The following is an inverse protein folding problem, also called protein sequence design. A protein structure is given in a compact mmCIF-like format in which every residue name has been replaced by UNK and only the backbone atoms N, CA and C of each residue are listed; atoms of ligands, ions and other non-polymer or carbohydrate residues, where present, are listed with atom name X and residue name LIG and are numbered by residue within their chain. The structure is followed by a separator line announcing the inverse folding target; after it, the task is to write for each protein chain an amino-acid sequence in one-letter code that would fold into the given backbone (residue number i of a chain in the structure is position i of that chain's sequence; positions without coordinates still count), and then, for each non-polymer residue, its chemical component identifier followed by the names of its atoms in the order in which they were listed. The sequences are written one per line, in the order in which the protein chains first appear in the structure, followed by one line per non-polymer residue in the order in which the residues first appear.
data_IF_347243365598
#
_entry.id   IF_347243365598
#
_cell.length_a   1.000
_cell.length_b   1.000
_cell.length_c   1.000
_cell.angle_alpha   90.00
_cell.angle_beta   90.00
_cell.angle_gamma   90.00
#
_symmetry.space_group_name_H-M   'P 1'
#
loop_
_entity.id
_entity.type
_entity.pdbx_description
1 polymer ?
#
# COMPACT_ATOMS: atom_id res chain seq x y z
N UNK A 1 18.02 -13.29 -8.70
CA UNK A 1 17.67 -13.54 -7.65
C UNK A 1 18.27 -12.18 -7.04
N UNK A 2 19.65 -11.45 -6.75
CA UNK A 2 20.17 -9.96 -6.34
C UNK A 2 18.76 -9.09 -6.24
N UNK A 3 18.15 -9.32 -7.38
CA UNK A 3 17.10 -8.17 -8.15
C UNK A 3 16.02 -7.99 -6.84
N UNK A 4 15.69 -9.51 -7.13
CA UNK A 4 14.08 -9.70 -6.80
C UNK A 4 14.24 -9.67 -5.31
N UNK A 5 14.93 -10.12 -4.89
CA UNK A 5 15.41 -10.06 -3.21
C UNK A 5 15.75 -8.35 -2.81
N UNK A 6 16.48 -7.62 -3.38
CA UNK A 6 16.47 -6.48 -3.02
C UNK A 6 14.93 -5.41 -3.28
N UNK A 7 14.16 -5.84 -4.33
CA UNK A 7 12.45 -5.87 -4.33
C UNK A 7 11.96 -6.42 -3.15
N UNK A 8 12.23 -6.84 -2.70
CA UNK A 8 11.26 -7.78 -1.51
C UNK A 8 11.63 -6.91 -0.34
N UNK A 9 12.59 -6.86 0.12
CA UNK A 9 13.58 -5.64 1.55
C UNK A 9 13.01 -4.51 1.38
N UNK A 10 12.73 -4.09 -0.33
CA UNK A 10 11.80 -2.55 -0.82
C UNK A 10 10.65 -2.70 -0.22
N UNK A 11 9.59 -3.80 -0.20
CA UNK A 11 8.50 -4.01 -0.27
C UNK A 11 8.01 -4.01 1.16
N UNK A 12 8.83 -4.58 2.05
CA UNK A 12 8.62 -4.63 3.22
C UNK A 12 9.48 -3.41 3.74
N UNK A 13 10.26 -2.58 4.04
CA UNK A 13 9.97 -1.07 4.44
C UNK A 13 9.31 -0.22 4.39
N UNK A 14 8.93 -0.22 2.62
CA UNK A 14 7.81 1.26 2.29
C UNK A 14 6.69 0.38 3.24
N UNK A 15 5.73 -0.74 3.04
CA UNK A 15 4.87 -1.31 4.18
C UNK A 15 4.96 -1.34 5.31
N UNK A 16 6.41 -1.05 6.04
CA UNK A 16 6.27 -0.77 7.50
C UNK A 16 6.03 1.10 7.51
N UNK A 17 6.84 1.87 6.69
CA UNK A 17 6.94 3.34 6.61
C UNK A 17 5.12 3.29 6.38
N UNK A 18 4.52 2.61 5.53
CA UNK A 18 2.99 3.44 5.07
C UNK A 18 1.88 3.05 6.48
N UNK A 19 2.26 2.03 6.86
CA UNK A 19 1.55 1.55 7.83
C UNK A 19 1.96 2.31 9.26
N UNK A 20 3.23 2.52 9.77
CA UNK A 20 3.44 3.61 10.36
C UNK A 20 3.05 5.15 10.39
N UNK A 21 2.70 4.93 9.47
CA UNK A 21 2.63 6.92 8.54
C UNK A 21 1.00 6.70 8.91
N UNK A 22 0.41 6.03 8.65
CA UNK A 22 -1.18 5.41 8.56
C UNK A 22 -1.47 5.16 9.94
N UNK A 23 -0.76 4.90 11.07
CA UNK A 23 -1.22 4.62 11.85
C UNK A 23 -0.84 5.78 13.64
N UNK A 24 0.18 6.94 12.73
CA UNK A 24 0.33 8.22 13.31
C UNK A 24 -1.03 9.02 13.32
N UNK A 25 -1.64 8.99 11.86
CA UNK A 25 -2.57 10.00 11.34
C UNK A 25 -3.74 9.44 12.38
N UNK A 26 -4.16 8.28 12.50
CA UNK A 26 -4.83 7.34 13.47
C UNK A 26 -4.62 8.08 14.93
N UNK A 27 -3.43 7.69 15.56
CA UNK A 27 -3.68 8.63 16.88
C UNK A 27 -4.04 9.87 17.14
N UNK A 28 -3.40 10.77 15.82
CA UNK A 28 -3.48 11.93 15.72
C UNK A 28 -5.43 12.15 15.45
N UNK A 29 -6.04 11.61 14.88
CA UNK A 29 -6.97 12.14 14.09
C UNK A 29 -8.08 11.28 14.52
N UNK A 30 -7.80 10.31 15.14
CA UNK A 30 -8.88 9.39 15.25
C UNK A 30 -9.94 8.61 14.20
N UNK A 31 -9.37 8.84 12.68
CA UNK A 31 -9.65 8.50 11.51
C UNK A 31 -8.78 7.06 11.13
N UNK A 32 -10.53 6.38 10.79
CA UNK A 32 -10.29 4.96 10.90
C UNK A 32 -9.47 4.55 8.89
N UNK A 33 -8.99 5.38 8.42
CA UNK A 33 -8.13 4.81 7.42
C UNK A 33 -7.17 3.91 7.64
N UNK A 34 -6.52 3.68 8.63
CA UNK A 34 -5.41 2.97 9.07
C UNK A 34 -6.06 1.27 9.28
N UNK A 35 -7.43 1.13 8.98
CA UNK A 35 -8.28 -0.26 9.42
C UNK A 35 -8.32 -0.52 7.94
N UNK A 36 -8.64 0.48 6.67
CA UNK A 36 -8.22 -0.05 5.55
C UNK A 36 -7.47 -0.92 5.13
N UNK A 37 -6.17 -0.46 5.57
CA UNK A 37 -4.89 -1.48 5.14
C UNK A 37 -4.95 -2.82 5.27
N UNK A 38 -5.73 -3.29 6.12
CA UNK A 38 -5.57 -4.84 6.48
C UNK A 38 -6.90 -5.07 6.22
N UNK A 39 -7.76 -4.30 6.23
CA UNK A 39 -9.36 -5.22 5.70
C UNK A 39 -9.11 -5.80 4.45
N UNK A 40 -10.11 -7.46 4.83
CA UNK A 40 -9.90 -8.45 3.84
C UNK A 40 -11.33 -8.61 3.28
N UNK A 41 -12.23 -7.98 4.29
CA UNK A 41 -13.78 -8.63 4.05
C UNK A 41 -14.31 -8.72 2.41
N UNK A 42 -13.84 -7.61 1.82
CA UNK A 42 -13.88 -7.83 0.59
C UNK A 42 -13.83 -8.88 -0.54
N UNK A 43 -13.01 -9.95 0.32
CA UNK A 43 -12.60 -11.42 -0.32
C UNK A 43 -13.12 -12.15 0.37
N UNK A 44 -14.10 -13.70 -0.50
CA UNK A 44 -14.84 -14.25 -0.16
C UNK A 44 -14.08 -15.42 0.68
N UNK A 45 -13.07 -15.74 0.06
CA UNK A 45 -12.23 -17.11 1.01
C UNK A 45 -11.26 -16.26 2.50
N UNK A 46 -11.28 -15.15 2.36
CA UNK A 46 -10.61 -14.98 3.64
C UNK A 46 -11.48 -14.15 4.28
N UNK A 47 -12.41 -13.34 4.19
CA UNK A 47 -13.27 -13.35 5.40
C UNK A 47 -13.87 -13.77 6.09
N UNK A 48 -13.75 -15.25 5.99
CA UNK A 48 -14.02 -16.67 6.83
C UNK A 48 -13.12 -16.54 8.28
N UNK A 49 -11.71 -15.89 8.14
CA UNK A 49 -10.62 -16.24 9.30
C UNK A 49 -10.93 -15.59 10.41
N UNK A 50 -11.20 -16.05 11.14
CA UNK A 50 -11.34 -15.34 12.51
C UNK A 50 -10.40 -14.09 13.20
N UNK A 51 -9.38 -14.45 12.84
CA UNK A 51 -7.76 -13.83 13.20
C UNK A 51 -7.46 -12.64 12.19
N UNK A 52 -8.76 -11.73 12.23
CA UNK A 52 -8.93 -10.59 10.91
C UNK A 52 -7.57 -10.13 11.11
N UNK A 53 -6.31 -9.91 12.25
CA UNK A 53 -5.79 -8.96 12.44
C UNK A 53 -4.07 -9.07 11.67
N UNK A 54 -3.73 -10.62 11.93
CA UNK A 54 -2.48 -11.31 11.66
C UNK A 54 -2.76 -11.79 10.04
N UNK A 55 -3.85 -12.25 9.11
CA UNK A 55 -4.36 -12.52 8.03
C UNK A 55 -4.34 -11.25 7.44
N UNK A 56 -4.75 -9.79 7.57
CA UNK A 56 -4.92 -8.75 7.28
C UNK A 56 -3.35 -8.16 6.75
N UNK A 57 -2.67 -8.24 7.81
CA UNK A 57 -1.22 -7.63 7.96
C UNK A 57 -0.20 -8.46 6.95
N UNK A 58 -0.20 -10.30 7.07
CA UNK A 58 0.25 -10.89 6.07
C UNK A 58 -0.21 -10.58 4.40
N UNK A 59 -1.45 -10.70 4.11
CA UNK A 59 -2.04 -9.89 2.91
C UNK A 59 -1.73 -8.81 2.62
N UNK A 60 -1.61 -7.51 3.30
CA UNK A 60 -1.44 -6.82 2.53
C UNK A 60 0.39 -6.78 2.59
N UNK A 61 0.97 -7.11 3.44
CA UNK A 61 2.59 -6.65 2.61
C UNK A 61 2.58 -7.94 1.72
N UNK A 62 2.54 -9.04 1.13
CA UNK A 62 2.21 -9.77 0.53
C UNK A 62 1.96 -8.73 -1.10
N UNK A 63 1.21 -8.02 -0.84
CA UNK A 63 0.48 -7.67 -1.82
C UNK A 63 1.65 -6.25 -2.37
N UNK A 64 2.47 -5.59 -0.64
CA UNK A 64 3.31 -4.95 -0.85
C UNK A 64 4.71 -4.80 -1.87
N UNK A 65 5.34 -6.05 -1.52
CA UNK A 65 6.43 -6.68 -1.80
C UNK A 65 5.64 -7.36 -3.92
N UNK A 66 4.86 -8.11 -3.82
CA UNK A 66 4.43 -8.25 -5.15
C UNK A 66 3.99 -6.97 -6.20
N UNK A 67 3.37 -5.72 -5.87
CA UNK A 67 3.28 -4.64 -5.96
C UNK A 67 4.93 -3.90 -6.70
N UNK A 68 5.24 -4.12 -5.39
CA UNK A 68 6.73 -3.50 -6.25
C UNK A 68 7.72 -4.17 -7.31
N UNK A 69 7.42 -5.20 -6.88
CA UNK A 69 8.27 -6.23 -8.35
C UNK A 69 7.27 -6.49 -9.28
N UNK A 70 6.38 -6.49 -9.47
CA UNK A 70 5.66 -6.32 -10.76
C UNK A 70 5.60 -4.90 -11.22
N UNK A 71 5.41 -4.10 -10.45
CA UNK A 71 5.73 -2.71 -11.16
C UNK A 71 6.74 -2.25 -11.01
N UNK A 72 7.74 -2.76 -10.67
CA UNK A 72 9.09 -2.63 -11.44
C UNK A 72 9.48 -3.39 -12.78
N UNK A 73 9.29 -4.49 -12.85
CA UNK A 73 9.22 -4.96 -14.18
C UNK A 73 8.66 -4.70 -15.54
N UNK A 74 6.93 -4.08 -15.15
CA UNK A 74 6.16 -3.49 -15.66
C UNK A 74 7.07 -2.05 -16.11
N UNK A 75 7.64 -0.82 -15.38
CA UNK A 75 8.29 0.09 -16.18
C UNK A 75 9.20 -0.14 -16.59
N UNK A 76 10.10 -1.59 -15.99
CA UNK A 76 11.55 -1.85 -16.83
C UNK A 76 11.61 -1.97 -18.36
N UNK A 77 10.06 -2.88 -18.62
CA UNK A 77 9.63 -2.90 -19.98
C UNK A 77 9.85 -1.84 -21.02
N UNK A 78 9.05 -0.55 -20.20
CA UNK A 78 9.06 0.81 -20.63
C UNK A 78 10.31 1.87 -20.62
N UNK A 79 11.08 0.82 -19.79
CA UNK A 79 12.58 2.03 -19.79
C UNK A 79 12.70 2.74 -18.57
N UNK A 80 11.47 3.05 -17.84
CA UNK A 80 11.38 3.97 -16.68
C UNK A 80 11.71 3.29 -15.26
N UNK A 81 12.18 2.18 -15.15
CA UNK A 81 12.05 1.39 -13.52
C UNK A 81 13.14 1.89 -12.80
N UNK A 82 13.54 3.33 -12.81
CA UNK A 82 14.44 4.13 -12.15
C UNK A 82 13.39 5.51 -11.82
N UNK A 83 12.60 5.97 -12.79
CA UNK A 83 11.90 7.11 -12.43
C UNK A 83 10.93 6.54 -11.22
N UNK A 84 10.90 8.25 -10.32
CA UNK A 84 10.25 7.98 -9.26
C UNK A 84 9.43 8.62 -9.37
N UNK A 85 8.99 9.40 -10.29
CA UNK A 85 7.44 10.21 -10.82
C UNK A 85 6.67 8.98 -11.12
N UNK A 86 7.42 8.02 -11.31
CA UNK A 86 6.76 6.81 -11.84
C UNK A 86 5.52 6.25 -10.94
N UNK A 87 6.83 5.89 -9.89
CA UNK A 87 6.01 5.17 -8.54
C UNK A 87 5.17 5.86 -8.03
N UNK A 88 5.40 7.42 -8.21
CA UNK A 88 4.32 8.13 -7.19
C UNK A 88 3.34 8.15 -7.88
N UNK A 89 3.25 8.42 -9.31
CA UNK A 89 2.08 8.42 -9.82
C UNK A 89 0.92 6.89 -10.06
N UNK A 90 1.92 6.02 -9.94
CA UNK A 90 1.11 4.59 -9.94
C UNK A 90 0.52 4.06 -8.93
N UNK A 91 1.12 4.12 -7.88
CA UNK A 91 0.86 4.25 -6.59
C UNK A 91 -0.17 4.96 -5.89
N UNK A 92 -0.10 6.59 -6.12
CA UNK A 92 -1.02 7.45 -5.34
C UNK A 92 -2.07 7.17 -6.07
N UNK A 93 -2.32 7.47 -7.32
CA UNK A 93 -3.39 7.38 -8.40
C UNK A 93 -4.45 6.29 -8.08
N UNK A 94 -3.48 4.89 -7.78
CA UNK A 94 -4.02 3.61 -7.80
C UNK A 94 -4.39 3.23 -6.28
N UNK A 95 -4.28 3.89 -5.64
CA UNK A 95 -4.54 3.67 -4.05
C UNK A 95 -5.61 4.62 -4.18
N UNK A 96 -5.72 6.17 -4.63
CA UNK A 96 -7.13 6.24 -4.49
C UNK A 96 -8.34 5.59 -5.54
N UNK A 97 -7.65 5.19 -6.24
CA UNK A 97 -8.86 4.34 -7.23
C UNK A 97 -9.28 3.11 -6.13
N UNK A 98 -8.50 2.36 -5.37
CA UNK A 98 -8.78 1.18 -4.43
C UNK A 98 -9.52 1.61 -3.29
N UNK A 99 -9.51 2.84 -3.06
CA UNK A 99 -10.03 3.66 -1.74
C UNK A 99 -12.11 3.21 -1.55
N UNK A 100 -12.48 3.49 -2.91
CA UNK A 100 -14.05 2.50 -2.61
C UNK A 100 -14.63 1.56 -1.96
N UNK A 101 -13.69 0.29 -2.23
CA UNK A 101 -13.12 -0.75 -1.81
C UNK A 101 -14.08 -0.74 0.24
N UNK A 102 -13.68 0.75 0.44
CA UNK A 102 -14.39 0.93 2.37
C UNK A 102 -15.85 0.61 1.95
N UNK A 103 -16.44 0.78 1.42
CA UNK A 103 -17.90 0.29 0.73
C UNK A 103 -18.38 -1.27 0.62
N UNK A 104 -17.40 -2.08 1.03
CA UNK A 104 -18.02 -3.45 1.07
C UNK A 104 -17.12 -3.89 2.27
N UNK A 105 -16.78 -3.14 3.34
CA UNK A 105 -16.71 -3.56 4.88
C UNK A 105 -17.80 -2.62 5.80
N UNK A 106 -18.08 -2.80 6.92
CA UNK A 106 -18.61 -2.69 7.75
C UNK A 106 -17.69 -1.49 8.94
N UNK A 107 -16.70 -2.19 8.82
CA UNK A 107 -15.33 -2.05 9.38
C UNK A 107 -14.52 -0.96 9.38
N UNK A 108 -14.62 -0.08 8.03
CA UNK A 108 -13.96 0.86 7.04
C UNK A 108 -14.79 1.69 7.03
N UNK A 109 -13.73 3.08 7.38
CA UNK A 109 -14.71 3.86 6.76
C UNK A 109 -15.67 4.34 5.70
N UNK A 110 -16.81 5.09 5.75
CA UNK A 110 -17.63 5.71 5.39
C UNK A 110 -16.98 6.14 3.89
N UNK A 111 -17.75 5.61 2.36
CA UNK A 111 -17.01 5.93 0.90
C UNK A 111 -17.13 7.61 1.15
N UNK A 112 -18.22 7.99 2.08
CA UNK A 112 -17.90 9.92 1.96
C UNK A 112 -17.41 10.45 2.88
N UNK A 113 -16.54 9.40 3.68
CA UNK A 113 -15.50 10.02 4.84
C UNK A 113 -14.37 10.90 3.86
N UNK A 114 -14.26 12.40 3.48
CA UNK A 114 -13.12 12.96 2.98
C UNK A 114 -12.48 12.72 3.37
N UNK A 115 -11.98 13.01 4.86
CA UNK A 115 -10.43 13.03 5.77
C UNK A 115 -10.10 11.45 5.61
N UNK A 116 -10.58 10.16 5.34
CA UNK A 116 -10.01 9.29 5.17
C UNK A 116 -9.30 9.16 3.99
N UNK A 117 -9.89 9.43 3.20
CA UNK A 117 -9.77 9.49 1.41
C UNK A 117 -8.53 9.87 1.23
N UNK A 118 -8.56 11.12 2.19
CA UNK A 118 -7.42 12.01 2.16
C UNK A 118 -5.89 11.41 2.67
N UNK A 119 -6.26 11.07 3.85
CA UNK A 119 -4.99 10.09 4.57
C UNK A 119 -4.55 8.84 3.76
N UNK A 120 -5.38 8.20 3.22
CA UNK A 120 -5.39 6.74 2.50
C UNK A 120 -4.25 7.24 1.59
N UNK A 121 -4.78 8.32 0.30
CA UNK A 121 -4.17 8.34 -0.64
C UNK A 121 -2.48 9.13 -0.21
N UNK A 122 -2.36 9.86 0.44
CA UNK A 122 -1.33 10.58 1.54
C UNK A 122 -0.08 9.58 2.12
N UNK A 123 -0.81 8.38 2.54
CA UNK A 123 0.38 7.58 2.80
C UNK A 123 0.63 6.91 1.94
N UNK A 124 -0.03 6.60 0.71
CA UNK A 124 0.19 5.92 -0.46
C UNK A 124 1.66 6.78 -1.21
N UNK A 125 1.11 8.11 -1.28
CA UNK A 125 1.77 8.79 -1.50
C UNK A 125 3.02 9.11 -1.02
N UNK A 126 3.54 8.33 0.47
CA UNK A 126 4.66 8.24 1.29
C UNK A 126 5.48 7.08 0.98
N UNK A 127 4.36 6.12 1.01
CA UNK A 127 4.96 4.50 0.30
C UNK A 127 5.39 4.93 -1.07
N UNK A 128 5.08 5.11 -2.14
CA UNK A 128 4.97 5.36 -3.36
C UNK A 128 6.80 5.96 -3.41
N UNK A 129 6.87 7.21 -2.71
CA UNK A 129 8.03 7.76 -2.35
C UNK A 129 9.42 6.95 -1.66
N UNK A 130 8.91 6.60 -0.82
CA UNK A 130 9.67 5.53 -0.32
C UNK A 130 10.55 4.71 -1.11
N UNK A 131 9.31 3.47 -2.21
CA UNK A 131 9.50 2.72 -2.87
C UNK A 131 10.40 3.31 -3.92
N UNK A 132 9.69 4.51 -4.76
CA UNK A 132 10.63 5.30 -5.45
C UNK A 132 11.99 5.62 -5.85
N UNK A 133 12.41 5.76 -4.18
CA UNK A 133 13.65 6.09 -4.02
C UNK A 133 14.66 4.66 -3.58
N UNK A 134 14.31 4.25 -2.83
CA UNK A 134 14.71 2.84 -2.56
C UNK A 134 15.50 1.95 -3.91
N UNK A 135 14.13 1.81 -4.94
CA UNK A 135 14.37 1.65 -6.26
C UNK A 135 15.63 1.90 -6.83
N UNK A 136 15.79 3.41 -6.93
CA UNK A 136 16.72 4.27 -7.69
C UNK A 136 18.19 4.29 -6.56
N UNK A 137 17.90 4.13 -5.90
CA UNK A 137 19.82 3.66 -4.66
C UNK A 137 19.71 2.23 -4.59
N UNK A 138 19.03 1.76 -4.91
CA UNK A 138 19.51 -0.13 -4.28
C UNK A 138 19.66 -1.12 -5.42
N UNK A 139 18.41 -0.51 -6.72
CA UNK A 139 18.20 -1.17 -7.92
C UNK A 139 19.23 -0.68 -8.91
N UNK A 140 19.60 -0.13 -8.83
CA UNK A 140 20.34 0.55 -10.16
C UNK A 140 22.14 0.48 -9.92
#
# INVERSE_FOLDING_TARGET
MKRVMKLTVIGIIAGIILSGSLKIIQLLTHNDAYILLFNTDYIPLINQLHNWSIVGIIFHFVTCISSVIGLFYILRALGIEYSLLAYILVYTVGSAMLFPLTALSEKTPSLTDFPAFIYWTAGHMVYSFAVGLLVKRWVR
#
